data_IF_540200326973
#
_entry.id   IF_540200326973
#
_cell.length_a   1.000
_cell.length_b   1.000
_cell.length_c   1.000
_cell.angle_alpha   90.00
_cell.angle_beta   90.00
_cell.angle_gamma   90.00
#
_symmetry.space_group_name_H-M   'P 1'
#
loop_
_entity.id
_entity.type
_entity.pdbx_description
1 polymer ?
#
# COMPACT_ATOMS: atom_id res chain seq x y z
N UNK A 1 -6.32 -34.08 6.40
CA UNK A 1 -7.18 -33.34 5.86
C UNK A 1 -6.79 -31.60 6.69
N UNK A 2 -6.67 -30.99 5.60
CA UNK A 2 -6.66 -29.50 6.71
C UNK A 2 -5.00 -28.92 6.98
N UNK A 3 -4.28 -29.72 7.16
CA UNK A 3 -3.31 -29.33 7.48
C UNK A 3 -2.31 -28.56 7.28
N UNK A 4 -1.84 -27.28 7.46
CA UNK A 4 -1.23 -26.04 7.36
C UNK A 4 0.34 -26.28 7.01
N UNK A 5 1.41 -26.09 6.14
CA UNK A 5 2.54 -26.14 6.02
C UNK A 5 2.83 -24.66 5.63
N UNK A 6 4.34 -23.93 6.01
CA UNK A 6 4.57 -23.27 5.98
C UNK A 6 6.10 -23.61 4.88
N UNK A 7 6.47 -22.78 3.54
CA UNK A 7 7.36 -22.66 3.06
C UNK A 7 8.19 -21.62 3.45
N UNK A 8 9.49 -21.98 4.04
CA UNK A 8 10.31 -20.95 4.72
C UNK A 8 11.01 -20.48 3.36
N UNK A 9 11.66 -20.90 2.37
CA UNK A 9 11.73 -19.84 1.58
C UNK A 9 11.38 -18.87 1.11
N UNK A 10 9.80 -19.01 0.61
CA UNK A 10 8.77 -17.89 -0.09
C UNK A 10 8.27 -17.50 1.46
N UNK A 11 8.29 -17.65 2.55
CA UNK A 11 7.39 -17.49 3.24
C UNK A 11 5.98 -17.79 2.99
N UNK A 12 5.71 -18.76 2.38
CA UNK A 12 4.29 -19.10 1.97
C UNK A 12 3.66 -19.59 2.66
N UNK A 13 1.91 -19.94 2.93
CA UNK A 13 1.46 -20.63 3.69
C UNK A 13 0.39 -21.68 2.57
N UNK A 14 0.72 -23.12 2.76
CA UNK A 14 -0.27 -23.82 1.69
C UNK A 14 -1.10 -24.86 2.50
N UNK A 15 -2.36 -25.11 2.45
CA UNK A 15 -3.09 -26.23 2.77
C UNK A 15 -3.20 -27.35 2.45
N UNK A 16 -3.10 -28.39 2.58
CA UNK A 16 -3.52 -29.85 2.17
C UNK A 16 -4.76 -29.93 1.60
N UNK A 17 -5.05 -30.42 0.90
CA UNK A 17 -6.26 -31.07 -0.03
C UNK A 17 -6.72 -32.44 0.26
N UNK A 18 -5.40 -33.04 0.78
CA UNK A 18 -5.53 -34.72 0.84
C UNK A 18 -4.72 -34.93 2.35
N UNK A 19 -5.28 -36.19 2.56
CA UNK A 19 -4.60 -36.75 3.82
C UNK A 19 -3.23 -37.27 3.61
N UNK A 20 -2.19 -37.63 3.99
CA UNK A 20 -0.77 -37.98 4.57
C UNK A 20 -0.38 -37.72 3.11
N UNK A 21 -0.31 -35.98 2.53
CA UNK A 21 0.53 -35.48 1.44
C UNK A 21 2.24 -35.37 2.59
N UNK A 22 2.54 -36.43 2.35
CA UNK A 22 4.29 -36.60 2.60
C UNK A 22 5.29 -36.68 1.18
N UNK A 23 6.18 -35.87 1.54
CA UNK A 23 7.28 -35.63 -0.04
C UNK A 23 6.49 -35.45 -1.37
N UNK A 24 5.58 -34.83 -1.33
CA UNK A 24 4.51 -33.87 -2.57
C UNK A 24 5.50 -32.81 -2.59
N UNK A 25 6.02 -32.26 -3.33
CA UNK A 25 6.42 -30.19 -3.70
C UNK A 25 5.31 -29.70 -3.43
N UNK A 26 5.67 -28.44 -2.97
CA UNK A 26 4.42 -27.08 -2.33
C UNK A 26 3.75 -27.14 -3.99
N UNK A 27 4.46 -27.22 -4.81
CA UNK A 27 4.24 -26.58 -6.34
C UNK A 27 2.97 -27.15 -7.30
N UNK A 28 2.87 -28.62 -6.41
CA UNK A 28 1.71 -29.49 -6.86
C UNK A 28 -0.09 -28.70 -6.75
N UNK A 29 -0.71 -28.12 -7.21
CA UNK A 29 -1.52 -27.38 -6.68
C UNK A 29 -2.96 -28.51 -7.00
N UNK A 30 -3.01 -29.56 -7.25
CA UNK A 30 -3.81 -30.67 -6.92
C UNK A 30 -3.60 -31.26 -5.81
N UNK A 31 -2.87 -31.17 -4.62
CA UNK A 31 -2.10 -31.55 -3.43
C UNK A 31 -2.37 -30.93 -2.54
N UNK A 32 -1.89 -28.83 -2.92
CA UNK A 32 -1.54 -28.26 -2.07
C UNK A 32 -2.37 -26.77 -2.49
N UNK A 33 -3.14 -26.20 -1.30
CA UNK A 33 -3.47 -24.75 -1.92
C UNK A 33 -2.82 -23.81 -1.40
N UNK A 34 -2.22 -22.58 -1.89
CA UNK A 34 -1.98 -21.58 -1.59
C UNK A 34 -2.91 -20.88 -1.00
N UNK A 35 -2.81 -20.36 0.31
CA UNK A 35 -3.37 -19.58 1.00
C UNK A 35 -3.01 -18.18 1.51
N UNK A 36 -2.12 -17.83 1.36
CA UNK A 36 -0.71 -16.48 1.72
C UNK A 36 0.08 -16.48 2.33
N UNK A 37 0.89 -15.68 2.29
CA UNK A 37 2.18 -15.63 3.17
C UNK A 37 1.64 -15.16 5.24
N UNK A 38 2.90 -15.70 5.66
CA UNK A 38 3.08 -15.91 6.89
C UNK A 38 2.84 -14.35 7.88
N UNK A 39 2.40 -14.81 8.61
CA UNK A 39 2.22 -13.33 9.17
C UNK A 39 3.43 -12.21 9.13
N UNK A 40 4.23 -12.64 9.21
CA UNK A 40 5.24 -11.66 9.03
C UNK A 40 5.68 -11.01 7.97
N UNK A 41 5.21 -11.55 6.65
CA UNK A 41 5.73 -11.40 5.30
C UNK A 41 4.13 -10.76 5.32
N UNK A 42 3.40 -10.86 5.21
CA UNK A 42 2.04 -10.38 4.55
C UNK A 42 1.72 -8.48 4.28
N UNK A 43 2.84 -7.91 4.88
CA UNK A 43 3.01 -6.74 4.70
C UNK A 43 3.89 -6.57 2.86
N UNK A 44 4.42 -7.43 2.69
CA UNK A 44 5.16 -7.59 1.53
C UNK A 44 4.50 -8.29 0.37
N UNK A 45 2.87 -8.72 0.61
CA UNK A 45 1.70 -8.90 -0.09
C UNK A 45 1.49 -7.64 -0.71
N UNK A 46 0.70 -7.98 -1.93
CA UNK A 46 0.07 -7.43 -3.10
C UNK A 46 -1.71 -7.24 -2.33
N UNK A 47 -1.80 -8.04 -1.61
CA UNK A 47 -3.11 -8.47 -1.07
C UNK A 47 -3.60 -7.42 0.25
N UNK A 48 -4.72 -6.57 -0.35
CA UNK A 48 -4.77 -5.41 1.02
C UNK A 48 -5.86 -6.20 1.93
N UNK A 49 -6.58 -7.31 1.48
CA UNK A 49 -6.82 -8.50 2.91
C UNK A 49 -5.68 -8.74 3.76
N UNK A 50 -4.77 -9.26 3.47
CA UNK A 50 -3.51 -9.43 4.20
C UNK A 50 -2.93 -8.23 5.09
N UNK A 51 -2.77 -8.60 6.62
CA UNK A 51 -2.69 -7.65 7.30
C UNK A 51 -1.58 -8.71 8.21
N UNK A 52 -0.24 -8.33 8.43
CA UNK A 52 0.43 -8.23 9.49
C UNK A 52 0.02 -7.33 10.94
N UNK A 53 0.14 -8.54 12.35
CA UNK A 53 -0.16 -7.91 12.88
C UNK A 53 0.65 -8.36 13.84
N UNK A 54 1.20 -7.30 15.19
CA UNK A 54 1.41 -7.71 16.33
C UNK A 54 1.34 -7.45 17.59
N UNK A 55 1.71 -7.70 18.86
CA UNK A 55 0.84 -7.40 20.46
C UNK A 55 1.99 -6.09 20.39
N UNK A 56 1.74 -5.46 21.07
CA UNK A 56 1.71 -3.99 21.22
C UNK A 56 3.20 -3.04 20.49
N UNK A 57 3.98 -3.53 19.52
CA UNK A 57 4.46 -3.21 18.21
C UNK A 57 5.05 -4.05 16.80
N UNK A 58 5.07 -3.49 15.92
CA UNK A 58 5.91 -4.24 15.08
C UNK A 58 6.98 -3.40 14.81
N UNK A 59 8.04 -4.03 14.40
CA UNK A 59 9.24 -3.46 14.26
C UNK A 59 9.80 -4.16 12.70
N UNK A 60 9.97 -3.27 11.60
CA UNK A 60 10.15 -4.13 10.37
C UNK A 60 11.53 -3.14 10.04
N UNK A 61 12.23 -4.51 9.23
CA UNK A 61 13.88 -3.94 8.96
C UNK A 61 14.12 -3.97 7.33
N UNK A 62 14.19 -3.19 6.56
CA UNK A 62 14.21 -3.21 5.28
C UNK A 62 15.96 -3.27 5.07
N UNK A 63 16.36 -4.02 4.23
CA UNK A 63 17.65 -3.32 3.40
C UNK A 63 17.48 -3.75 1.64
N UNK A 64 17.27 -2.54 1.00
CA UNK A 64 16.60 -2.59 -0.26
C UNK A 64 18.10 -3.19 -1.30
N UNK A 65 18.94 -3.23 -1.12
CA UNK A 65 20.37 -3.44 -1.89
C UNK A 65 20.32 -3.05 -2.55
N UNK A 66 19.72 -1.45 -2.89
CA UNK A 66 19.47 -0.77 -4.01
C UNK A 66 19.43 0.96 -2.92
N UNK A 67 19.40 1.81 -4.91
CA UNK A 67 18.96 3.07 -3.78
C UNK A 67 17.16 3.63 -4.18
N UNK A 68 16.83 4.19 -2.96
CA UNK A 68 15.22 4.09 -2.81
C UNK A 68 15.57 5.81 -1.82
N UNK A 69 14.30 6.18 -2.44
CA UNK A 69 14.27 7.44 -1.42
C UNK A 69 12.57 7.73 -0.75
N UNK A 70 11.92 6.52 -1.23
CA UNK A 70 10.62 6.56 -0.89
C UNK A 70 10.39 4.83 0.25
N UNK A 71 9.47 5.39 0.87
CA UNK A 71 8.61 4.43 1.71
C UNK A 71 7.47 4.89 2.07
N UNK A 72 6.69 3.69 1.99
CA UNK A 72 5.03 3.78 2.68
C UNK A 72 4.90 2.99 3.48
N UNK A 73 3.80 2.71 4.32
CA UNK A 73 2.98 2.06 4.59
C UNK A 73 1.39 2.65 4.69
N UNK A 74 0.68 1.55 4.52
CA UNK A 74 -0.71 1.42 4.30
C UNK A 74 -1.25 0.58 5.27
N UNK A 75 -2.80 1.31 5.48
CA UNK A 75 -2.99 0.22 6.16
C UNK A 75 -3.07 0.18 7.95
N UNK A 76 -2.49 1.28 8.26
CA UNK A 76 -1.51 0.83 9.57
C UNK A 76 -2.36 1.49 10.80
N UNK A 77 -2.20 1.07 11.43
CA UNK A 77 -2.91 0.61 12.96
C UNK A 77 -1.94 0.88 14.17
N UNK A 78 -1.72 1.87 14.24
CA UNK A 78 -0.94 2.13 15.51
C UNK A 78 -1.15 3.73 16.50
N UNK A 79 -0.46 4.16 17.71
CA UNK A 79 -0.40 5.03 17.95
C UNK A 79 0.54 6.14 18.14
N UNK A 80 2.12 5.74 17.58
CA UNK A 80 2.99 6.10 16.72
C UNK A 80 4.36 5.51 16.11
N UNK A 81 4.66 5.87 15.63
CA UNK A 81 5.77 5.67 14.41
C UNK A 81 6.97 5.86 15.08
N UNK A 82 8.55 5.31 14.65
CA UNK A 82 9.64 5.75 14.68
C UNK A 82 10.29 4.89 13.48
N UNK A 83 10.66 5.80 12.86
CA UNK A 83 11.06 5.66 11.45
C UNK A 83 12.77 5.84 11.03
N UNK A 84 14.15 5.04 11.30
CA UNK A 84 15.27 5.22 11.29
C UNK A 84 15.84 4.78 9.98
N UNK A 85 16.88 5.55 9.26
CA UNK A 85 17.90 4.65 8.28
C UNK A 85 19.12 5.15 8.87
N UNK A 86 19.60 3.65 8.66
CA UNK A 86 21.27 3.70 8.99
C UNK A 86 22.36 3.15 8.02
N UNK A 87 23.43 4.01 7.12
CA UNK A 87 24.38 3.97 6.10
C UNK A 87 25.31 3.33 6.44
N UNK A 88 26.55 2.97 6.34
CA UNK A 88 27.83 2.68 6.93
C UNK A 88 28.79 3.56 6.13
N UNK A 89 28.22 3.58 4.47
CA UNK A 89 28.71 4.43 4.05
C UNK A 89 28.34 6.22 4.09
N UNK A 90 27.22 6.44 5.02
CA UNK A 90 26.63 7.60 6.05
C UNK A 90 27.04 7.85 6.86
N UNK A 91 27.88 6.69 7.56
CA UNK A 91 28.73 6.55 8.77
C UNK A 91 27.56 6.76 10.21
N UNK A 92 26.62 6.11 9.83
CA UNK A 92 25.55 5.91 10.82
C UNK A 92 24.26 6.09 10.46
N UNK A 93 23.06 6.48 11.43
CA UNK A 93 21.98 7.29 11.43
C UNK A 93 22.07 8.49 10.49
N UNK A 94 21.35 8.01 9.10
CA UNK A 94 21.86 9.41 8.14
C UNK A 94 20.09 9.95 8.23
N UNK A 95 19.21 9.07 8.74
CA UNK A 95 17.65 9.54 8.42
C UNK A 95 16.96 9.04 9.85
N UNK A 96 16.20 10.10 10.56
CA UNK A 96 15.64 9.75 11.50
C UNK A 96 14.01 10.44 11.93
N UNK A 97 12.90 10.23 11.70
CA UNK A 97 11.30 10.27 11.66
C UNK A 97 10.89 9.82 12.79
N UNK A 98 9.98 10.84 13.65
CA UNK A 98 9.27 10.06 14.57
C UNK A 98 7.63 10.89 14.56
N UNK A 99 6.65 10.29 15.34
CA UNK A 99 5.14 11.01 15.50
C UNK A 99 4.51 10.35 16.02
N UNK A 100 3.15 10.97 16.17
CA UNK A 100 2.06 10.41 16.21
C UNK A 100 1.50 10.12 15.11
N UNK A 101 0.39 9.01 15.34
CA UNK A 101 -0.84 9.03 14.16
C UNK A 101 -2.27 9.21 14.55
N UNK A 102 -2.04 9.48 16.20
CA UNK A 102 -3.27 10.04 16.62
C UNK A 102 -4.04 11.24 15.68
N UNK A 103 -4.67 10.91 14.46
CA UNK A 103 -5.98 12.16 14.25
C UNK A 103 -6.43 12.56 15.29
N UNK A 104 -6.51 13.74 15.79
CA UNK A 104 -7.90 14.42 16.88
C UNK A 104 -8.35 15.73 16.05
N UNK A 105 -8.92 15.51 15.42
CA UNK A 105 -9.94 16.53 15.16
C UNK A 105 -10.97 16.90 15.95
N UNK A 106 -10.74 17.94 17.13
CA UNK A 106 -11.90 18.49 18.17
C UNK A 106 -12.41 19.83 17.66
N UNK A 107 -13.40 19.83 17.17
CA UNK A 107 -14.19 21.13 17.12
C UNK A 107 -15.04 21.30 17.97
N UNK A 108 -15.71 20.38 18.59
CA UNK A 108 -16.51 20.86 20.21
C UNK A 108 -16.04 19.86 21.12
N UNK A 109 -16.54 20.42 22.56
CA UNK A 109 -16.58 19.72 23.87
C UNK A 109 -16.80 17.97 24.06
N UNK A 110 -17.78 18.11 23.33
CA UNK A 110 -18.33 16.54 23.36
C UNK A 110 -17.22 15.94 22.73
N UNK A 111 -17.09 16.19 21.76
CA UNK A 111 -15.62 15.54 20.95
C UNK A 111 -14.90 15.30 21.34
N UNK A 112 -14.03 16.40 22.07
CA UNK A 112 -13.13 16.46 22.89
C UNK A 112 -13.59 15.49 24.15
N UNK A 113 -14.39 15.06 24.37
CA UNK A 113 -14.33 13.84 25.63
C UNK A 113 -15.15 12.66 25.14
N UNK A 114 -16.41 12.46 24.32
CA UNK A 114 -16.64 11.23 23.90
C UNK A 114 -16.19 10.65 22.51
N UNK A 115 -15.69 11.96 21.54
CA UNK A 115 -15.06 11.59 20.00
C UNK A 115 -14.46 9.86 20.26
N UNK A 116 -14.17 9.04 19.67
CA UNK A 116 -13.72 7.95 18.98
C UNK A 116 -12.16 9.04 18.94
N UNK A 117 -11.11 8.16 18.71
CA UNK A 117 -9.81 8.70 18.06
C UNK A 117 -9.31 7.96 16.48
N UNK A 118 -9.60 8.73 15.65
CA UNK A 118 -9.39 8.66 14.38
C UNK A 118 -7.21 8.19 14.44
N UNK A 119 -6.95 6.96 13.43
CA UNK A 119 -5.71 7.20 13.45
C UNK A 119 -5.23 7.06 11.67
N UNK A 120 -4.12 7.61 11.67
CA UNK A 120 -3.76 7.97 10.17
C UNK A 120 -3.47 6.69 10.15
N UNK A 121 -3.81 6.20 8.38
CA UNK A 121 -3.87 4.70 7.85
C UNK A 121 -2.67 4.48 7.18
N UNK A 122 -2.33 5.96 6.95
CA UNK A 122 -0.91 5.94 5.40
C UNK A 122 0.05 6.45 6.07
N UNK A 123 1.11 6.09 6.37
CA UNK A 123 2.75 6.52 6.44
C UNK A 123 3.88 6.98 5.06
N UNK A 124 4.06 8.43 4.75
CA UNK A 124 4.32 8.77 3.72
C UNK A 124 5.39 8.86 3.85
N UNK A 125 6.90 8.72 3.02
CA UNK A 125 8.38 9.06 3.27
C UNK A 125 8.27 9.81 1.48
N UNK A 126 9.00 10.74 0.89
CA UNK A 126 9.79 10.99 -0.13
C UNK A 126 10.74 11.28 -0.47
N UNK A 127 11.38 11.88 0.99
CA UNK A 127 12.79 12.12 0.89
C UNK A 127 13.97 11.15 1.99
N UNK A 128 13.59 10.23 1.43
CA UNK A 128 14.74 8.63 2.09
C UNK A 128 16.41 9.54 1.63
N UNK A 129 17.21 9.30 2.47
CA UNK A 129 18.52 9.66 1.70
C UNK A 129 19.50 8.36 0.43
N UNK A 130 19.69 8.43 -0.75
CA UNK A 130 19.77 7.75 -1.59
C UNK A 130 21.13 7.42 -1.31
N UNK A 131 20.99 6.27 -0.50
CA UNK A 131 22.30 4.98 0.36
C UNK A 131 21.68 4.04 -0.37
N UNK A 132 22.90 3.27 -1.34
CA UNK A 132 22.73 1.59 -1.55
C UNK A 132 22.74 0.86 -1.09
N UNK A 133 23.37 0.88 0.51
CA UNK A 133 23.61 0.12 1.50
C UNK A 133 22.66 0.38 2.99
N UNK A 134 21.40 1.08 2.75
CA UNK A 134 20.85 1.40 3.55
C UNK A 134 19.84 0.41 4.65
N UNK A 135 20.20 0.66 5.60
CA UNK A 135 18.82 -0.35 6.40
C UNK A 135 18.11 0.47 7.00
N UNK A 136 16.71 -0.06 6.38
CA UNK A 136 15.54 1.18 7.27
C UNK A 136 14.90 0.20 8.10
N UNK A 137 14.64 0.95 9.19
CA UNK A 137 14.07 0.39 10.44
C UNK A 137 12.78 1.28 10.69
N UNK A 138 11.65 0.29 10.19
CA UNK A 138 10.43 0.84 11.07
C UNK A 138 9.37 0.37 12.31
N UNK A 139 9.35 0.98 13.03
CA UNK A 139 8.84 0.83 14.11
C UNK A 139 7.32 1.39 14.37
N UNK A 140 6.27 0.35 14.52
CA UNK A 140 4.82 0.98 15.29
C UNK A 140 4.37 0.44 16.21
N UNK A 141 4.05 1.31 17.18
CA UNK A 141 3.67 1.15 18.50
C UNK A 141 2.29 1.40 19.22
N UNK A 142 1.87 0.60 19.80
CA UNK A 142 0.26 1.34 20.24
C UNK A 142 0.31 0.82 21.34
N UNK A 143 -0.41 1.82 22.08
CA UNK A 143 -0.61 2.14 23.91
C UNK A 143 -1.30 0.85 24.18
N UNK A 144 -2.60 0.00 23.41
CA UNK A 144 -2.86 -0.89 23.94
C UNK A 144 -3.50 -1.96 23.02
N UNK A 145 -3.54 -2.94 22.91
CA UNK A 145 -4.15 -4.04 21.48
C UNK A 145 -2.98 -4.31 20.97
N UNK A 146 -3.20 -4.38 19.49
CA UNK A 146 -2.38 -4.89 18.68
C UNK A 146 -2.21 -4.11 17.35
N UNK A 147 -0.97 -3.81 17.21
CA UNK A 147 -0.33 -2.76 16.07
C UNK A 147 -0.42 -3.78 14.73
N UNK A 148 -1.02 -3.11 13.95
CA UNK A 148 -1.27 -3.92 12.26
C UNK A 148 -0.66 -2.75 11.13
N UNK A 149 -0.55 -3.50 10.15
CA UNK A 149 0.10 -2.86 9.15
C UNK A 149 -0.09 -3.90 7.78
N UNK A 150 -1.19 -3.31 7.02
CA UNK A 150 -1.17 -3.86 5.73
C UNK A 150 -0.62 -3.85 4.28
N UNK A 151 0.49 -3.15 3.98
CA UNK A 151 0.80 -2.82 3.06
C UNK A 151 2.61 -2.24 3.27
N UNK A 152 3.53 -2.91 3.03
CA UNK A 152 4.70 -1.63 3.29
C UNK A 152 5.98 -1.72 2.12
N UNK A 153 5.87 -0.61 1.36
CA UNK A 153 6.09 -0.64 -0.19
C UNK A 153 7.38 0.61 0.25
N UNK A 154 8.59 -0.06 -0.58
CA UNK A 154 10.20 0.73 -0.96
C UNK A 154 9.75 1.03 -2.41
N UNK A 155 10.53 2.32 -2.58
CA UNK A 155 10.96 2.37 -3.97
C UNK A 155 12.08 3.79 -4.29
N UNK A 156 11.40 3.93 -5.53
CA UNK A 156 12.28 5.29 -5.96
C UNK A 156 10.91 6.28 -6.32
N UNK A 157 10.82 6.81 -5.71
CA UNK A 157 9.38 8.27 -5.63
C UNK A 157 10.16 9.36 -7.25
N UNK A 158 8.70 9.26 -8.06
CA UNK A 158 9.32 9.98 -9.53
C UNK A 158 7.87 10.92 -9.13
N UNK A 159 7.83 12.40 -9.79
CA UNK A 159 6.69 13.65 -9.70
C UNK A 159 6.60 13.50 -11.13
N UNK A 160 5.60 13.53 -10.90
CA UNK A 160 5.12 12.89 -12.89
C UNK A 160 4.66 14.58 -13.34
N UNK A 161 4.15 15.39 -12.50
CA UNK A 161 3.25 16.99 -12.77
C UNK A 161 2.46 17.00 -11.58
N UNK A 162 1.20 17.95 -11.49
CA UNK A 162 0.34 18.39 -10.75
C UNK A 162 -0.95 17.71 -11.06
N UNK A 163 -1.58 17.01 -9.79
CA UNK A 163 -2.95 16.71 -10.36
C UNK A 163 -4.31 17.64 -10.18
N UNK A 164 -4.84 17.96 -11.42
CA UNK A 164 -5.72 18.72 -11.64
C UNK A 164 -7.11 18.46 -11.10
N UNK A 165 -7.88 19.41 -10.86
CA UNK A 165 -9.04 19.40 -9.66
C UNK A 165 -9.96 18.88 -9.88
N UNK A 166 -10.13 17.53 -10.80
CA UNK A 166 -10.94 16.82 -11.31
C UNK A 166 -10.75 15.66 -11.24
N UNK A 167 -10.02 15.03 -10.22
CA UNK A 167 -9.62 13.90 -9.78
C UNK A 167 -10.97 13.05 -9.58
N UNK A 168 -11.29 12.12 -9.51
CA UNK A 168 -12.38 11.01 -9.24
C UNK A 168 -11.69 9.90 -8.70
N UNK A 169 -12.26 9.09 -7.63
CA UNK A 169 -12.49 8.07 -7.10
C UNK A 169 -13.64 7.27 -6.97
N UNK A 170 -13.84 5.97 -7.61
CA UNK A 170 -14.81 5.39 -7.75
C UNK A 170 -14.28 4.00 -7.39
N UNK A 171 -15.63 3.32 -7.22
CA UNK A 171 -15.32 1.89 -6.61
C UNK A 171 -16.02 0.77 -7.20
N UNK A 172 -15.59 -0.28 -7.95
CA UNK A 172 -16.15 -1.37 -8.40
C UNK A 172 -16.65 -2.15 -7.41
N UNK A 173 -17.76 -2.29 -7.51
CA UNK A 173 -18.33 -3.17 -6.43
C UNK A 173 -18.84 -4.53 -7.24
N UNK A 174 -18.16 -5.87 -7.01
CA UNK A 174 -18.86 -7.05 -7.50
C UNK A 174 -19.91 -7.95 -6.62
N UNK A 175 -20.43 -7.30 -5.39
CA UNK A 175 -20.94 -8.09 -4.51
C UNK A 175 -22.47 -7.91 -5.28
N UNK A 176 -23.14 -9.54 -5.28
CA UNK A 176 -24.31 -10.23 -5.93
C UNK A 176 -25.42 -10.15 -5.27
N UNK A 177 -26.31 -9.00 -5.73
CA UNK A 177 -27.52 -9.35 -4.82
C UNK A 177 -28.89 -10.70 -5.63
N UNK A 178 -28.90 -11.19 -4.75
CA UNK A 178 -30.35 -12.39 -5.48
C UNK A 178 -31.58 -11.89 -4.88
N UNK A 179 -32.28 -12.74 -5.12
CA UNK A 179 -33.51 -12.31 -4.50
C UNK A 179 -34.22 -14.02 -4.37
N UNK A 180 -34.82 -13.98 -3.18
CA UNK A 180 -35.49 -15.66 -2.71
C UNK A 180 -37.19 -15.46 -3.51
N UNK A 181 -37.53 -16.52 -3.35
CA UNK A 181 -38.66 -17.06 -4.13
C UNK A 181 -40.10 -15.70 -3.38
N UNK A 182 -40.00 -15.40 -2.56
CA UNK A 182 -40.44 -14.40 -1.73
C UNK A 182 -40.36 -13.25 -2.05
N UNK A 183 -39.40 -12.43 -3.01
CA UNK A 183 -39.11 -11.18 -3.16
C UNK A 183 -37.79 -10.69 -2.58
N UNK A 184 -37.76 -11.04 -1.06
CA UNK A 184 -36.93 -10.54 -0.32
C UNK A 184 -35.04 -10.64 -0.80
N UNK A 185 -34.01 -9.50 -0.76
CA UNK A 185 -32.94 -9.44 -1.16
C UNK A 185 -31.98 -10.45 -0.25
N UNK A 186 -31.06 -11.24 -0.92
CA UNK A 186 -29.91 -11.96 -0.52
C UNK A 186 -28.62 -11.46 -0.83
N UNK A 187 -27.76 -10.51 0.09
CA UNK A 187 -26.70 -9.82 -0.45
C UNK A 187 -25.90 -10.88 -0.23
N UNK A 188 -24.90 -11.10 -0.98
CA UNK A 188 -23.50 -11.42 -1.30
C UNK A 188 -22.24 -10.41 -1.25
N UNK A 189 -22.03 -10.35 -0.01
CA UNK A 189 -20.83 -8.95 -0.15
C UNK A 189 -19.50 -9.83 -0.59
N UNK A 190 -19.03 -9.39 -1.87
CA UNK A 190 -17.39 -9.12 -2.29
C UNK A 190 -16.68 -8.30 -2.03
N UNK A 191 -15.23 -8.78 -2.76
CA UNK A 191 -14.47 -8.03 -2.71
C UNK A 191 -14.60 -6.72 -4.08
N UNK A 192 -14.47 -5.36 -3.05
CA UNK A 192 -14.34 -4.07 -3.98
C UNK A 192 -12.92 -4.05 -4.52
N UNK A 193 -12.99 -2.70 -5.41
CA UNK A 193 -11.85 -2.45 -5.97
C UNK A 193 -11.85 -0.87 -6.56
N UNK A 194 -11.13 -0.45 -5.39
CA UNK A 194 -11.44 1.09 -5.82
C UNK A 194 -10.01 1.62 -7.45
N UNK A 195 -10.69 2.38 -8.02
CA UNK A 195 -10.25 2.86 -8.92
C UNK A 195 -10.09 4.51 -8.81
N UNK A 196 -9.65 5.22 -9.37
CA UNK A 196 -9.09 6.65 -9.50
C UNK A 196 -8.85 6.77 -10.96
N UNK A 197 -9.85 7.89 -11.51
CA UNK A 197 -9.19 8.94 -12.78
C UNK A 197 -8.58 9.75 -12.03
N UNK A 198 -7.49 10.50 -12.48
CA UNK A 198 -7.15 11.68 -12.76
C UNK A 198 -6.43 12.38 -14.15
N UNK A 199 -6.62 13.64 -13.54
CA UNK A 199 -5.63 14.25 -15.13
C UNK A 199 -4.30 14.94 -14.32
N UNK A 200 -3.09 14.82 -14.86
CA UNK A 200 -2.04 15.53 -14.51
C UNK A 200 -1.11 16.48 -15.73
N UNK A 201 -1.16 17.44 -14.85
CA UNK A 201 -0.33 18.58 -15.85
C UNK A 201 1.29 18.33 -16.02
N UNK A 202 1.95 17.28 -16.83
CA UNK A 202 3.36 17.44 -16.94
C UNK A 202 3.75 18.77 -17.40
N UNK A 203 5.27 18.80 -17.29
CA UNK A 203 6.20 19.98 -18.29
C UNK A 203 6.64 19.18 -18.93
N UNK A 204 7.14 19.17 -20.41
CA UNK A 204 7.54 18.92 -21.48
C UNK A 204 8.41 18.29 -21.22
N UNK A 205 9.54 19.07 -20.55
CA UNK A 205 11.03 18.44 -20.47
C UNK A 205 11.03 17.40 -19.51
N UNK A 206 9.85 16.56 -18.94
CA UNK A 206 10.03 15.58 -18.29
C UNK A 206 9.08 14.35 -18.92
N UNK A 207 8.77 14.95 -19.91
CA UNK A 207 7.29 13.65 -20.89
C UNK A 207 7.75 12.03 -21.37
N UNK A 208 9.94 12.76 -21.81
CA UNK A 208 10.49 11.10 -21.64
C UNK A 208 10.77 10.45 -20.85
N UNK A 209 11.02 11.04 -19.44
CA UNK A 209 11.16 9.84 -18.12
C UNK A 209 9.99 9.51 -17.88
N UNK A 210 8.55 10.26 -17.82
CA UNK A 210 7.57 10.09 -17.85
C UNK A 210 7.02 8.48 -18.65
N UNK A 211 7.41 9.00 -19.50
CA UNK A 211 7.23 7.34 -21.18
C UNK A 211 8.30 6.29 -20.72
N UNK A 212 9.39 6.43 -20.25
CA UNK A 212 9.82 5.39 -20.14
C UNK A 212 9.91 4.68 -18.28
N UNK A 213 8.93 5.58 -17.58
CA UNK A 213 8.62 5.35 -16.68
C UNK A 213 7.18 4.40 -16.85
N UNK A 214 6.21 4.60 -17.47
CA UNK A 214 5.02 4.28 -17.89
C UNK A 214 5.27 2.56 -18.58
N UNK A 215 6.33 2.82 -19.47
CA UNK A 215 6.93 1.29 -20.05
C UNK A 215 7.14 0.46 -18.88
N UNK A 216 8.38 0.34 -18.09
CA UNK A 216 8.91 -0.01 -16.94
C UNK A 216 7.70 -0.64 -15.73
N UNK A 217 6.72 -0.06 -15.69
CA UNK A 217 4.99 -0.26 -14.83
C UNK A 217 4.18 -0.87 -15.68
N UNK A 218 4.44 -1.29 -16.68
CA UNK A 218 3.31 -2.04 -17.92
C UNK A 218 3.05 -3.37 -16.61
N UNK A 219 2.31 -3.46 -16.42
CA UNK A 219 1.51 -4.85 -15.75
C UNK A 219 2.37 -4.76 -14.42
N UNK A 220 3.13 -4.26 -13.56
CA UNK A 220 3.45 -3.83 -12.45
C UNK A 220 2.77 -2.78 -11.19
N UNK A 221 2.47 -3.38 -10.25
CA UNK A 221 1.87 -2.86 -9.18
C UNK A 221 2.83 -1.52 -8.31
N UNK A 222 2.24 -0.07 -8.84
CA UNK A 222 2.88 0.46 -7.48
C UNK A 222 2.15 1.39 -7.20
N UNK A 223 2.60 2.36 -6.05
CA UNK A 223 2.07 3.47 -5.35
C UNK A 223 1.99 4.45 -6.10
N UNK A 224 0.54 5.02 -6.39
CA UNK A 224 0.16 6.22 -6.80
C UNK A 224 -0.50 7.00 -6.30
N UNK A 225 0.23 8.41 -6.01
CA UNK A 225 -0.36 9.82 -4.95
C UNK A 225 -1.08 10.57 -6.23
N UNK A 226 -2.03 11.16 -6.16
CA UNK A 226 -2.82 12.61 -6.62
C UNK A 226 -2.31 13.72 -6.15
N UNK A 227 -1.66 13.55 -4.74
CA UNK A 227 -1.47 14.78 -3.62
C UNK A 227 -0.02 14.19 -3.39
N UNK A 228 0.81 15.49 -3.03
CA UNK A 228 2.15 15.31 -2.33
C UNK A 228 1.91 15.86 -0.81
N UNK A 229 0.46 16.41 -0.11
CA UNK A 229 0.83 16.48 1.24
C UNK A 229 0.11 15.32 1.85
N UNK A 230 1.02 14.74 2.72
CA UNK A 230 -0.31 13.51 3.31
C UNK A 230 -0.96 13.65 4.45
N UNK A 231 -0.95 14.69 4.70
CA UNK A 231 -1.87 15.66 5.73
C UNK A 231 -3.24 16.43 5.12
N UNK A 232 -3.12 16.40 3.62
CA UNK A 232 -4.51 16.51 2.79
C UNK A 232 -5.39 15.62 3.11
N UNK A 233 -6.91 15.95 3.27
CA UNK A 233 -7.66 15.40 3.91
C UNK A 233 -8.48 14.76 2.30
N UNK A 234 -7.80 14.87 1.73
CA UNK A 234 -8.19 14.20 0.27
C UNK A 234 -6.89 13.14 -0.45
N UNK A 235 -5.97 13.29 0.46
CA UNK A 235 -4.90 12.22 0.02
C UNK A 235 -5.18 10.99 -0.04
N UNK A 236 -5.49 10.07 1.33
CA UNK A 236 -6.04 8.89 1.07
C UNK A 236 -6.86 8.45 0.05
N UNK A 237 -8.18 9.59 -0.32
CA UNK A 237 -8.97 9.00 -1.77
C UNK A 237 -8.16 9.18 -2.83
N UNK A 238 -6.99 9.17 -3.15
CA UNK A 238 -6.55 9.66 -4.30
C UNK A 238 -5.09 8.87 -4.21
N UNK A 239 -4.25 7.97 -3.18
CA UNK A 239 -3.30 7.30 -3.21
C UNK A 239 -3.81 5.83 -3.55
N UNK A 240 -3.51 5.24 -4.56
CA UNK A 240 -4.02 3.69 -4.83
C UNK A 240 -2.48 3.05 -5.14
N UNK A 241 -2.66 2.01 -4.17
CA UNK A 241 -1.65 0.70 -4.50
C UNK A 241 -2.43 0.16 -5.89
N UNK A 242 -1.81 -0.22 -7.13
CA UNK A 242 -2.10 -0.42 -8.44
C UNK A 242 -1.18 -0.73 -9.34
N UNK A 243 -2.14 -1.08 -10.52
CA UNK A 243 -1.59 -0.26 -12.21
C UNK A 243 -2.44 0.13 -12.55
N UNK A 244 -2.01 1.15 -13.54
CA UNK A 244 -2.50 2.37 -14.40
C UNK A 244 -2.88 0.87 -15.31
N UNK A 245 -4.60 1.47 -16.19
CA UNK A 245 -5.49 1.03 -17.03
C UNK A 245 -5.76 1.51 -18.16
N UNK A 246 -5.26 2.81 -18.32
CA UNK A 246 -4.92 3.66 -19.44
C UNK A 246 -4.27 4.66 -18.34
N UNK A 247 -3.00 5.36 -19.47
CA UNK A 247 -1.72 6.37 -19.30
C UNK A 247 -1.46 6.80 -20.86
N UNK A 248 -2.40 8.26 -21.08
CA UNK A 248 -2.26 8.31 -22.30
C UNK A 248 -2.14 9.75 -21.83
N UNK A 249 -0.83 10.41 -22.66
CA UNK A 249 -0.37 11.84 -22.81
C UNK A 249 -0.86 12.26 -23.85
N UNK A 250 -1.42 13.64 -23.66
CA UNK A 250 -1.81 14.27 -24.62
C UNK A 250 -0.85 15.60 -24.77
N UNK A 251 -0.29 15.53 -26.05
CA UNK A 251 1.02 16.22 -26.04
C UNK A 251 0.40 17.91 -26.79
N UNK A 252 0.76 18.80 -25.46
CA UNK A 252 0.43 19.78 -26.43
C UNK A 252 1.67 20.89 -27.06
N UNK A 253 1.87 21.75 -27.83
CA UNK A 253 2.60 22.76 -27.94
C UNK A 253 3.09 23.60 -27.26
N UNK A 254 2.14 23.89 -26.43
CA UNK A 254 2.09 24.77 -24.87
C UNK A 254 3.26 24.85 -23.76
N UNK A 255 4.19 23.74 -23.89
CA UNK A 255 5.13 23.65 -22.70
C UNK A 255 4.64 22.96 -21.38
N UNK A 256 3.39 22.47 -21.54
CA UNK A 256 2.88 21.53 -20.80
C UNK A 256 1.71 20.58 -21.32
N UNK A 257 1.93 19.23 -21.02
CA UNK A 257 0.95 18.15 -21.34
C UNK A 257 0.19 17.69 -20.57
N UNK A 258 -0.87 17.08 -20.41
CA UNK A 258 -2.32 17.03 -19.84
C UNK A 258 -1.62 14.91 -19.98
N UNK A 259 -1.85 14.23 -18.82
CA UNK A 259 -1.81 12.90 -18.30
C UNK A 259 -3.08 12.53 -18.34
N UNK A 260 -3.84 11.85 -18.84
CA UNK A 260 -4.82 10.74 -18.48
C UNK A 260 -4.65 9.67 -17.77
N UNK A 261 -5.08 9.60 -16.42
CA UNK A 261 -4.43 8.08 -15.60
C UNK A 261 -5.65 7.49 -15.38
N UNK A 262 -6.17 6.68 -15.64
CA UNK A 262 -7.04 5.59 -14.69
C UNK A 262 -6.55 4.18 -13.97
N UNK A 263 -6.29 4.26 -12.70
CA UNK A 263 -5.79 3.77 -11.45
C UNK A 263 -6.90 2.52 -11.59
N UNK A 264 -5.74 1.28 -11.04
CA UNK A 264 -6.83 -0.03 -10.00
C UNK A 264 -6.16 -0.24 -9.05
N UNK A 265 -6.74 -0.70 -7.90
CA UNK A 265 -5.83 -1.48 -7.23
C UNK A 265 -5.78 -3.25 -7.52
N UNK A 266 -4.70 -3.67 -6.50
CA UNK A 266 -4.56 -4.69 -6.74
C UNK A 266 -5.35 -6.01 -6.03
#
# INVERSE_FOLDING_TARGET
LNGIVSDLATHSLYQSLEANNHDIPLSDVTKWRYIGKTNRFKLFDYSRNDITTAPESIQVVIKPGRRINSLTAKGVQANAYSLSVTSVFGGGEVYSASGSLNLRTTSTWAQYFYGEFDTSKSLVFFDLPLYSDAIITLTLTVTSGSASIATAVVGTFMDIGETLTNARNDIMNFSTVTRDAEGNAILVPTRNIPKSKQQVLAEKADITDIIQLRDRLNGRPAIWYGLSDPLDGYFEAVAILGFYRNFEIELSEGGRSIINLELEEV
#
